data_IF_960299222863
#
_entry.id   IF_960299222863
#
_cell.length_a   1.000
_cell.length_b   1.000
_cell.length_c   1.000
_cell.angle_alpha   90.00
_cell.angle_beta   90.00
_cell.angle_gamma   90.00
#
_symmetry.space_group_name_H-M   'P 1'
#
loop_
_entity.id
_entity.type
_entity.pdbx_description
1 polymer ?
#
# COMPACT_ATOMS: atom_id res chain seq x y z
N UNK A 1 12.25 10.99 2.58
CA UNK A 1 12.94 9.94 2.00
C UNK A 1 12.18 8.15 2.16
N UNK A 2 11.82 7.66 1.13
CA UNK A 2 11.47 5.87 1.15
C UNK A 2 12.80 5.20 1.75
N UNK A 3 12.71 4.69 2.25
CA UNK A 3 13.70 3.27 2.26
C UNK A 3 13.36 2.48 1.28
N UNK A 4 15.00 2.46 0.81
CA UNK A 4 14.98 1.18 -0.16
C UNK A 4 14.58 -0.12 0.53
N UNK A 5 14.74 -0.39 1.87
CA UNK A 5 14.60 -1.59 2.22
C UNK A 5 13.21 -2.14 3.20
N UNK A 6 12.31 -0.84 2.65
CA UNK A 6 11.10 -1.19 3.04
C UNK A 6 10.18 -1.47 1.33
N UNK A 7 11.01 -1.17 0.60
CA UNK A 7 9.94 -1.52 -0.83
C UNK A 7 10.13 -2.70 -1.51
N UNK A 8 9.06 -3.55 -1.98
CA UNK A 8 8.48 -4.75 -2.05
C UNK A 8 8.12 -4.65 -3.63
N UNK A 9 8.45 -5.40 -4.59
CA UNK A 9 7.70 -5.93 -5.53
C UNK A 9 6.27 -5.85 -5.23
N UNK A 10 5.40 -5.51 -6.26
CA UNK A 10 4.14 -4.70 -5.87
C UNK A 10 3.70 -4.02 -5.48
N UNK A 11 4.81 -3.27 -4.72
CA UNK A 11 4.12 -1.74 -3.77
C UNK A 11 4.15 -0.58 -4.91
N UNK A 12 3.12 -0.16 -4.58
CA UNK A 12 2.77 0.98 -5.54
C UNK A 12 3.60 2.41 -4.93
N UNK A 13 4.02 3.13 -5.50
CA UNK A 13 5.34 4.45 -5.35
C UNK A 13 4.70 5.71 -6.55
N UNK A 14 5.00 6.67 -6.41
CA UNK A 14 5.41 7.78 -6.94
C UNK A 14 6.58 7.61 -7.54
N UNK A 15 6.52 7.53 -8.97
CA UNK A 15 8.10 7.66 -9.62
C UNK A 15 8.06 9.24 -9.86
N UNK A 16 9.18 9.86 -10.08
CA UNK A 16 9.20 11.34 -10.23
C UNK A 16 10.71 11.54 -11.51
N UNK A 17 10.15 12.06 -12.77
CA UNK A 17 11.38 11.98 -14.16
C UNK A 17 11.13 13.13 -14.72
N UNK A 18 12.55 14.29 -13.96
CA UNK A 18 11.97 15.60 -14.20
C UNK A 18 11.00 16.10 -14.39
N UNK A 19 10.03 16.20 -12.90
CA UNK A 19 9.34 16.59 -12.52
C UNK A 19 7.51 15.75 -13.35
N UNK A 20 7.99 15.29 -14.22
CA UNK A 20 6.71 14.30 -14.30
C UNK A 20 6.14 13.01 -13.86
N UNK A 21 5.24 13.31 -12.90
CA UNK A 21 5.12 12.06 -11.54
C UNK A 21 3.90 11.51 -12.12
N UNK A 22 4.24 10.20 -11.66
CA UNK A 22 3.31 8.67 -12.21
C UNK A 22 2.78 8.26 -10.84
N UNK A 23 2.23 7.85 -10.27
CA UNK A 23 2.00 6.02 -9.83
C UNK A 23 2.40 5.38 -10.67
N UNK A 24 3.08 4.03 -10.28
CA UNK A 24 3.41 3.11 -10.70
C UNK A 24 3.38 1.77 -9.50
N UNK A 25 3.82 0.61 -9.96
CA UNK A 25 4.40 -0.57 -9.52
C UNK A 25 5.47 -0.80 -9.69
N UNK A 26 6.10 -1.47 -8.41
CA UNK A 26 7.31 -1.96 -8.15
C UNK A 26 7.78 -3.44 -9.02
N UNK A 27 8.28 -3.38 -10.09
CA UNK A 27 8.04 -5.28 -10.51
C UNK A 27 9.49 -5.75 -10.25
N UNK A 28 10.59 -4.84 -10.21
CA UNK A 28 12.32 -5.62 -9.96
C UNK A 28 13.07 -4.19 -8.33
N UNK A 29 13.83 -4.64 -8.11
CA UNK A 29 14.49 -4.39 -7.09
C UNK A 29 15.95 -4.49 -6.99
N UNK A 30 16.91 -3.61 -7.76
CA UNK A 30 18.82 -3.15 -7.62
C UNK A 30 19.19 -3.65 -6.59
N UNK A 31 19.68 -4.49 -5.69
CA UNK A 31 20.25 -4.38 -4.33
C UNK A 31 21.38 -3.61 -4.63
N UNK A 32 22.41 -3.95 -5.67
CA UNK A 32 23.63 -3.53 -5.30
C UNK A 32 23.59 -2.15 -6.14
N UNK A 33 22.98 -1.57 -6.41
CA UNK A 33 23.20 0.38 -7.12
C UNK A 33 21.71 0.73 -6.29
N UNK A 34 20.84 -0.02 -5.88
CA UNK A 34 19.74 0.63 -5.10
C UNK A 34 18.60 0.91 -5.35
N UNK A 35 18.99 0.64 -6.91
CA UNK A 35 17.47 1.26 -7.80
C UNK A 35 16.43 0.57 -8.09
N UNK A 36 15.20 0.85 -8.19
CA UNK A 36 13.99 -0.11 -8.21
C UNK A 36 13.42 0.60 -9.56
N UNK A 37 12.88 -0.65 -10.31
CA UNK A 37 12.16 -1.05 -11.43
C UNK A 37 10.84 -0.89 -11.06
N UNK A 38 9.98 0.24 -11.69
CA UNK A 38 8.74 0.83 -11.58
C UNK A 38 8.05 0.99 -12.75
N UNK A 39 7.19 -0.13 -13.32
CA UNK A 39 5.85 0.38 -14.40
C UNK A 39 4.88 1.33 -14.32
N UNK A 40 5.09 1.98 -14.81
CA UNK A 40 4.09 3.27 -15.04
C UNK A 40 2.67 3.18 -15.89
N UNK A 41 2.31 1.93 -16.36
CA UNK A 41 1.68 1.91 -17.32
C UNK A 41 2.12 1.46 -18.87
N UNK A 42 2.89 1.77 -19.16
CA UNK A 42 3.52 2.47 -20.72
C UNK A 42 4.59 1.28 -20.33
N UNK A 43 5.83 1.28 -19.62
CA UNK A 43 6.90 0.35 -19.42
C UNK A 43 7.64 0.48 -18.37
N UNK A 44 8.53 -0.50 -17.98
CA UNK A 44 9.33 -0.86 -16.64
C UNK A 44 10.22 0.66 -16.79
N UNK A 45 10.62 0.71 -15.59
CA UNK A 45 12.56 2.04 -15.60
C UNK A 45 12.65 1.89 -14.38
N UNK A 46 13.94 1.57 -14.35
CA UNK A 46 14.74 2.21 -12.85
C UNK A 46 15.07 3.50 -12.92
N UNK A 47 14.54 3.58 -11.44
CA UNK A 47 14.87 4.88 -10.73
C UNK A 47 15.62 5.01 -9.62
N UNK A 48 16.44 5.95 -9.17
CA UNK A 48 16.67 6.39 -7.85
C UNK A 48 15.98 6.30 -6.95
N UNK A 49 16.64 6.12 -5.29
CA UNK A 49 15.39 6.03 -4.33
C UNK A 49 14.76 7.63 -4.07
N UNK A 50 15.92 8.46 -4.31
CA UNK A 50 15.27 9.82 -4.34
C UNK A 50 14.30 9.96 -5.14
N UNK A 51 13.95 9.53 -6.56
CA UNK A 51 13.27 9.86 -7.03
C UNK A 51 11.55 9.56 -6.91
N UNK A 52 12.04 8.87 -5.88
CA UNK A 52 10.62 7.65 -5.67
C UNK A 52 10.33 8.15 -4.16
N UNK A 53 8.90 8.56 -4.10
CA UNK A 53 7.77 9.18 -3.36
C UNK A 53 6.55 8.09 -2.73
N UNK A 54 6.17 8.02 -1.38
CA UNK A 54 5.67 6.98 -1.00
C UNK A 54 4.23 7.96 -1.08
N UNK A 55 2.82 6.82 -1.02
CA UNK A 55 1.71 7.30 -1.61
C UNK A 55 1.27 7.45 -0.06
N UNK A 56 0.49 8.66 0.49
CA UNK A 56 -0.18 8.36 1.76
C UNK A 56 -0.89 7.56 1.61
N UNK A 57 -1.75 7.08 2.67
CA UNK A 57 -2.57 6.24 2.94
C UNK A 57 -3.95 6.74 3.40
N UNK A 58 -5.00 6.74 2.48
CA UNK A 58 -6.36 7.02 2.95
C UNK A 58 -7.59 6.53 2.18
N UNK A 59 -8.65 6.91 2.29
CA UNK A 59 -9.86 6.20 2.11
C UNK A 59 -10.00 5.74 0.14
N UNK A 60 -9.10 7.13 -0.47
CA UNK A 60 -9.16 6.82 -1.85
C UNK A 60 -8.39 5.56 -1.89
N UNK A 61 -7.01 5.67 -1.27
CA UNK A 61 -6.41 4.08 -2.21
C UNK A 61 -7.13 3.06 -1.59
N UNK A 62 -7.86 2.83 -0.68
CA UNK A 62 -8.50 1.66 0.06
C UNK A 62 -9.79 1.29 -1.35
N UNK A 63 -10.23 2.53 -2.05
CA UNK A 63 -11.32 2.36 -2.62
C UNK A 63 -10.79 1.41 -3.62
N UNK A 64 -9.83 2.13 -4.28
CA UNK A 64 -8.92 2.39 -5.74
C UNK A 64 -8.39 0.89 -5.67
N UNK A 65 -8.24 0.35 -4.28
CA UNK A 65 -8.25 -1.29 -4.19
C UNK A 65 -9.22 -2.17 -4.02
N UNK A 66 -9.76 -1.31 -3.95
CA UNK A 66 -11.87 -2.48 -3.94
C UNK A 66 -11.76 -3.01 -2.79
N UNK A 67 -11.31 -2.38 -1.65
CA UNK A 67 -12.00 -2.97 -0.85
C UNK A 67 -13.71 -2.03 -0.86
N UNK A 68 -14.12 -3.29 0.12
CA UNK A 68 -15.57 -2.49 0.43
C UNK A 68 -15.25 -2.12 2.06
N UNK A 69 -16.05 -0.85 2.21
CA UNK A 69 -16.24 0.05 3.44
C UNK A 69 -17.42 -0.23 3.53
N UNK A 70 -17.32 -0.48 5.23
CA UNK A 70 -18.66 -0.27 6.08
C UNK A 70 -18.59 0.15 7.61
N UNK A 71 -19.27 1.44 7.95
CA UNK A 71 -19.73 1.91 8.68
C UNK A 71 -20.17 1.06 9.73
N UNK A 72 -19.71 1.10 10.77
CA UNK A 72 -20.14 0.22 12.47
C UNK A 72 -20.90 1.79 12.97
N UNK A 73 -22.30 1.06 13.62
CA UNK A 73 -22.88 1.79 14.26
C UNK A 73 -22.34 2.53 16.04
N UNK A 74 -21.11 2.07 16.49
CA UNK A 74 -20.09 2.55 17.48
C UNK A 74 -18.83 3.66 16.62
N UNK A 75 -19.60 4.54 15.46
CA UNK A 75 -18.34 5.24 14.96
C UNK A 75 -17.21 4.85 14.31
N UNK A 76 -17.11 3.37 14.47
CA UNK A 76 -15.72 2.68 13.89
C UNK A 76 -16.22 2.47 12.24
N UNK A 77 -14.94 2.32 11.66
CA UNK A 77 -15.14 2.27 10.49
C UNK A 77 -14.36 0.94 9.41
N UNK A 78 -15.01 0.01 8.90
CA UNK A 78 -14.52 -1.57 8.50
C UNK A 78 -14.15 -1.23 6.58
N UNK A 79 -12.53 -2.02 6.33
CA UNK A 79 -12.59 -1.89 5.11
C UNK A 79 -12.30 -3.10 4.74
N UNK A 80 -12.76 -4.20 4.19
CA UNK A 80 -12.41 -5.59 3.65
C UNK A 80 -12.12 -5.82 2.34
N UNK A 81 -11.55 -6.42 2.43
CA UNK A 81 -10.70 -7.24 0.86
C UNK A 81 -10.81 -8.77 1.30
N UNK A 82 -11.64 -9.25 0.50
CA UNK A 82 -11.66 -11.32 0.72
C UNK A 82 -11.87 -11.30 1.87
N UNK A 83 -10.78 -11.83 2.81
CA UNK A 83 -10.77 -12.34 4.61
C UNK A 83 -9.87 -11.61 4.75
N UNK A 84 -9.47 -10.53 3.83
CA UNK A 84 -8.57 -9.39 4.69
C UNK A 84 -9.52 -8.31 5.40
N UNK A 85 -9.16 -7.71 6.52
CA UNK A 85 -9.80 -6.42 7.16
C UNK A 85 -8.95 -5.60 7.87
N UNK A 86 -9.93 -4.21 7.64
CA UNK A 86 -8.97 -2.98 8.43
C UNK A 86 -9.82 -2.18 9.46
N UNK A 87 -9.55 -1.99 10.17
CA UNK A 87 -10.28 -1.28 11.14
C UNK A 87 -10.01 0.18 11.79
N UNK A 88 -10.46 1.17 11.40
CA UNK A 88 -10.55 2.59 11.55
C UNK A 88 -11.65 3.10 13.08
N UNK A 89 -10.43 3.52 14.25
CA UNK A 89 -11.55 3.88 15.36
C UNK A 89 -12.14 5.16 15.17
N UNK A 90 -12.48 6.12 14.01
CA UNK A 90 -13.44 6.68 13.27
C UNK A 90 -13.23 6.96 11.95
N UNK A 91 -13.95 7.94 10.95
CA UNK A 91 -13.73 7.45 10.28
C UNK A 91 -12.69 8.28 9.14
N UNK A 92 -11.79 8.04 8.40
CA UNK A 92 -10.36 8.92 7.79
C UNK A 92 -9.14 9.47 8.78
N UNK A 93 -9.61 8.29 10.08
CA UNK A 93 -8.35 8.30 10.84
C UNK A 93 -7.10 7.09 10.66
N UNK A 94 -6.25 7.56 9.73
CA UNK A 94 -4.84 6.06 9.78
C UNK A 94 -4.21 6.29 10.48
N UNK A 95 -4.33 6.90 11.76
CA UNK A 95 -3.08 7.56 12.83
C UNK A 95 -3.03 6.22 13.37
N UNK A 96 -4.19 5.15 13.92
CA UNK A 96 -4.00 3.96 14.46
C UNK A 96 -5.01 3.25 13.75
N UNK A 97 -4.74 1.89 13.49
CA UNK A 97 -5.94 0.60 12.79
C UNK A 97 -5.23 -0.54 13.36
N UNK A 98 -6.37 -1.20 13.46
CA UNK A 98 -6.16 -3.05 13.24
C UNK A 98 -6.59 -3.23 12.02
N UNK A 99 -5.58 -4.48 11.83
CA UNK A 99 -5.82 -5.13 10.23
C UNK A 99 -5.84 -6.57 10.79
N UNK A 100 -6.62 -7.17 10.41
CA UNK A 100 -6.41 -8.97 10.16
C UNK A 100 -6.58 -9.44 9.27
N UNK A 101 -6.15 -11.01 9.13
CA UNK A 101 -6.58 -11.74 8.36
C UNK A 101 -6.55 -12.99 8.62
N UNK A 102 -7.62 -14.11 8.75
CA UNK A 102 -8.11 -15.23 9.33
C UNK A 102 -7.78 -14.86 11.07
N UNK A 103 -6.98 -16.11 11.50
CA UNK A 103 -6.12 -15.87 13.10
C UNK A 103 -5.49 -14.66 13.45
N UNK A 104 -4.52 -14.27 12.22
CA UNK A 104 -3.20 -13.17 12.31
C UNK A 104 -4.08 -11.84 12.68
N UNK A 105 -3.62 -11.37 13.38
CA UNK A 105 -4.13 -10.03 14.11
C UNK A 105 -3.05 -8.88 13.95
N UNK A 106 -2.68 -7.82 13.92
CA UNK A 106 -1.72 -6.49 14.00
C UNK A 106 -2.70 -5.30 14.69
N UNK A 107 -1.77 -4.82 15.33
CA UNK A 107 -2.13 -3.27 15.60
C UNK A 107 -1.07 -2.20 15.09
N UNK A 108 -1.69 -1.51 14.53
CA UNK A 108 -0.76 -0.56 13.76
C UNK A 108 -0.61 0.91 14.74
N UNK A 109 0.61 1.26 15.17
CA UNK A 109 0.46 2.32 16.25
C UNK A 109 0.96 3.67 15.68
N UNK A 110 1.25 3.62 14.36
CA UNK A 110 1.53 5.22 13.63
C UNK A 110 1.05 5.04 12.20
N UNK A 111 1.15 6.35 11.97
CA UNK A 111 1.02 6.43 10.28
C UNK A 111 1.62 5.81 9.75
N UNK A 112 1.05 5.05 8.61
CA UNK A 112 2.00 4.17 7.56
C UNK A 112 1.57 4.86 6.03
N UNK A 113 2.48 4.53 5.36
CA UNK A 113 1.82 4.69 3.64
C UNK A 113 1.30 3.59 3.02
N UNK A 114 1.15 3.76 1.48
CA UNK A 114 0.34 2.67 0.88
C UNK A 114 1.08 1.54 0.95
N UNK A 115 2.61 1.33 0.29
CA UNK A 115 3.26 0.29 0.51
C UNK A 115 4.12 -0.35 1.80
N UNK A 116 3.72 0.47 2.69
CA UNK A 116 3.69 -0.52 3.96
C UNK A 116 2.37 -1.06 4.47
N UNK A 117 1.19 -0.86 3.82
CA UNK A 117 0.11 -1.94 4.31
C UNK A 117 0.06 -3.08 2.87
N UNK A 118 0.72 -2.59 1.66
CA UNK A 118 0.67 -3.45 0.69
C UNK A 118 1.83 -4.31 1.20
N UNK A 119 3.18 -4.07 2.21
CA UNK A 119 3.18 -5.14 2.65
C UNK A 119 2.71 -5.40 4.00
N UNK A 120 2.44 -5.09 4.84
CA UNK A 120 1.30 -6.06 5.60
C UNK A 120 0.34 -6.63 5.04
N UNK A 121 -0.21 -6.61 3.81
CA UNK A 121 -1.23 -7.31 3.25
C UNK A 121 -0.25 -8.65 2.56
N UNK A 122 0.71 -8.31 1.50
CA UNK A 122 1.65 -9.66 1.34
C UNK A 122 1.97 -10.66 2.08
N UNK A 123 2.79 -9.69 3.50
CA UNK A 123 3.38 -10.74 4.67
C UNK A 123 2.16 -12.00 5.26
N UNK A 124 0.78 -11.29 5.09
CA UNK A 124 -0.46 -12.05 5.78
C UNK A 124 -1.18 -13.02 4.99
N UNK A 125 -0.76 -12.54 3.61
CA UNK A 125 -1.67 -13.61 2.29
C UNK A 125 -0.83 -14.09 1.61
N UNK A 126 0.50 -13.12 1.32
CA UNK A 126 1.30 -13.95 0.16
C UNK A 126 0.71 -13.55 -1.02
N UNK A 127 0.04 -13.01 -0.91
CA UNK A 127 -0.84 -12.07 -2.64
C UNK A 127 -0.38 -10.62 -2.28
N UNK A 128 -0.07 -9.90 -3.80
CA UNK A 128 0.05 -8.72 -3.92
C UNK A 128 -1.13 -8.07 -3.61
N UNK A 129 -1.17 -7.14 -2.96
CA UNK A 129 -2.50 -6.12 -2.71
C UNK A 129 -2.68 -5.02 -3.96
N UNK A 130 -3.37 -5.35 -5.04
CA UNK A 130 -3.38 -4.64 -6.01
C UNK A 130 -5.06 -3.94 -6.32
N UNK A 131 -5.53 -3.80 -7.23
CA UNK A 131 -6.52 -3.60 -7.49
C UNK A 131 -7.84 -4.44 -8.50
N UNK A 132 -7.45 -5.30 -8.50
CA UNK A 132 -7.63 -6.45 -8.97
C UNK A 132 -9.46 -7.08 -7.81
N UNK A 133 -10.38 -7.51 -8.35
CA UNK A 133 -11.25 -7.95 -7.38
C UNK A 133 -11.20 -9.56 -6.90
N UNK A 134 -11.31 -9.61 -5.83
CA UNK A 134 -11.26 -11.17 -4.87
C UNK A 134 -12.92 -11.24 -4.90
N UNK A 135 -13.48 -11.62 -6.61
CA UNK A 135 -14.57 -12.34 -6.43
C UNK A 135 -14.87 -13.79 -5.80
#
# INVERSE_FOLDING_TARGET
MIKFNEIKVGDYLIADNDGDKKQGEVTDLNHNEKQVCVNTGTQDFWYETEQLSAIPLDEAQLLSLKFHKHNNDDGTVKYMKGAFRMLLSSPGDFSKFEIWYRDERRHVMQPISLHQLQNHFYDMTKVHLNDESFD
#
